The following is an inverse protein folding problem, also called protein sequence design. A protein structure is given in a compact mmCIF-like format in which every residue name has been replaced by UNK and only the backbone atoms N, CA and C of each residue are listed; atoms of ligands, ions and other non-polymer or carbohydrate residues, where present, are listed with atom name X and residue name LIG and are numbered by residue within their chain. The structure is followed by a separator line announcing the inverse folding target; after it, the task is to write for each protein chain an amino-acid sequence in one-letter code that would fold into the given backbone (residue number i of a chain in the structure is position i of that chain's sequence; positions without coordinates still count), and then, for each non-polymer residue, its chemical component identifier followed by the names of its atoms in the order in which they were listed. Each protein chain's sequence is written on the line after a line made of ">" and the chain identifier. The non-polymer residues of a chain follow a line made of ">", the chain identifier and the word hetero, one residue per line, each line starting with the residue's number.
data_IF_420747231542
#
_entry.id   IF_420747231542
#
_cell.length_a   1.000
_cell.length_b   1.000
_cell.length_c   1.000
_cell.angle_alpha   90.00
_cell.angle_beta   90.00
_cell.angle_gamma   90.00
#
_symmetry.space_group_name_H-M   'P 1'
#
loop_
_entity.id
_entity.type
_entity.pdbx_description
1 polymer ?
#
# COMPACT_ATOMS: atom_id res chain seq x y z
N UNK A 1 -14.46 30.91 -46.69
CA UNK A 1 -13.07 29.90 -46.50
C UNK A 1 -12.42 30.72 -45.33
N UNK A 2 -11.99 30.23 -44.39
CA UNK A 2 -11.57 30.61 -42.61
C UNK A 2 -11.95 29.91 -41.72
N UNK A 3 -12.02 28.84 -41.71
CA UNK A 3 -11.90 27.71 -40.26
C UNK A 3 -11.05 27.85 -39.44
N UNK A 4 -11.22 28.82 -38.35
CA UNK A 4 -10.31 29.45 -37.70
C UNK A 4 -10.14 28.02 -36.38
N UNK A 5 -9.25 27.24 -36.17
CA UNK A 5 -9.18 25.81 -35.24
C UNK A 5 -8.96 26.54 -34.25
N UNK A 6 -9.53 27.40 -33.15
CA UNK A 6 -9.03 27.88 -31.58
C UNK A 6 -8.48 26.27 -31.41
N UNK A 7 -7.24 26.82 -31.26
CA UNK A 7 -6.36 25.33 -30.15
C UNK A 7 -6.50 26.15 -28.69
N UNK A 8 -7.13 25.22 -28.12
CA UNK A 8 -7.53 25.57 -26.38
C UNK A 8 -6.00 24.93 -26.05
N UNK A 9 -4.98 26.14 -25.72
CA UNK A 9 -3.81 25.59 -24.65
C UNK A 9 -4.73 25.11 -23.36
N UNK A 10 -5.13 23.59 -23.19
CA UNK A 10 -5.10 23.11 -21.88
C UNK A 10 -4.22 23.60 -21.00
N UNK A 11 -4.04 24.78 -20.13
CA UNK A 11 -3.39 25.03 -19.03
C UNK A 11 -2.82 23.37 -18.18
N UNK A 12 -2.37 23.05 -18.41
CA UNK A 12 -1.81 21.66 -17.43
C UNK A 12 -1.23 21.86 -16.20
N UNK A 13 -2.11 21.76 -15.05
CA UNK A 13 -1.63 22.17 -13.94
C UNK A 13 -0.61 20.96 -13.06
N UNK A 14 0.44 21.77 -12.65
CA UNK A 14 1.59 21.41 -12.71
C UNK A 14 0.93 20.63 -11.07
N UNK A 15 0.77 19.64 -10.89
CA UNK A 15 0.44 19.19 -9.65
C UNK A 15 1.84 18.39 -8.91
N UNK A 16 2.06 19.36 -7.57
CA UNK A 16 3.15 18.92 -6.90
C UNK A 16 2.31 18.04 -5.55
N UNK A 17 3.23 16.84 -5.75
CA UNK A 17 2.84 16.29 -4.52
C UNK A 17 4.35 15.81 -3.33
N UNK A 18 4.22 15.80 -2.25
CA UNK A 18 5.37 15.28 -1.53
C UNK A 18 4.65 14.41 -0.44
N UNK A 19 5.47 13.12 -0.39
CA UNK A 19 5.42 12.01 0.59
C UNK A 19 5.84 12.62 1.94
N UNK A 20 4.77 12.42 3.00
CA UNK A 20 4.94 12.55 4.38
C UNK A 20 6.45 11.52 4.93
N UNK A 21 7.20 12.49 5.55
CA UNK A 21 8.17 11.85 6.27
C UNK A 21 7.82 10.67 7.16
N UNK A 22 8.82 9.45 7.13
CA UNK A 22 8.50 8.20 8.30
C UNK A 22 8.93 8.83 9.78
N UNK A 23 9.29 9.37 9.92
CA UNK A 23 9.21 10.50 11.40
C UNK A 23 8.35 11.28 11.29
N UNK A 24 7.32 11.37 10.68
CA UNK A 24 6.19 12.14 11.10
C UNK A 24 5.04 11.30 11.39
N UNK A 25 4.20 12.39 12.68
CA UNK A 25 3.01 11.61 13.20
C UNK A 25 2.22 10.66 11.92
N UNK A 26 1.83 9.30 12.46
CA UNK A 26 1.16 8.11 11.89
C UNK A 26 -0.02 8.32 11.90
N UNK A 27 -1.17 7.58 11.29
CA UNK A 27 -2.66 6.82 11.34
C UNK A 27 -2.29 5.65 11.82
N UNK A 28 -1.62 4.85 11.11
CA UNK A 28 -1.46 3.12 11.17
C UNK A 28 -0.45 2.86 9.86
N UNK A 29 0.36 1.26 10.46
CA UNK A 29 1.31 0.78 9.64
C UNK A 29 0.41 -0.23 8.66
N UNK A 30 1.01 -0.70 7.57
CA UNK A 30 0.44 -1.24 6.77
C UNK A 30 0.83 -2.77 7.06
N UNK A 31 0.49 -4.22 6.99
CA UNK A 31 1.15 -5.11 7.19
C UNK A 31 -0.05 -5.96 5.54
N UNK A 32 1.24 -6.96 5.59
CA UNK A 32 0.68 -7.97 4.66
C UNK A 32 0.73 -9.39 5.19
N UNK A 33 -0.12 -9.64 5.73
CA UNK A 33 0.24 -11.15 6.51
C UNK A 33 0.70 -12.18 5.31
N UNK A 34 1.33 -13.15 6.05
CA UNK A 34 1.73 -14.19 4.76
C UNK A 34 0.45 -15.23 4.76
N UNK A 35 0.81 -15.94 3.94
CA UNK A 35 -0.17 -16.88 3.40
C UNK A 35 0.71 -18.53 2.79
N UNK A 36 0.11 -19.46 2.59
CA UNK A 36 0.76 -20.54 1.72
C UNK A 36 0.70 -20.54 0.50
N UNK A 37 -0.25 -19.45 -0.51
CA UNK A 37 -0.32 -19.70 -1.38
C UNK A 37 0.75 -19.38 -2.67
N UNK A 38 1.86 -18.35 -2.59
CA UNK A 38 3.19 -18.85 -3.19
C UNK A 38 4.14 -19.95 -2.96
N UNK A 39 4.87 -19.36 -1.37
CA UNK A 39 5.80 -20.15 -1.28
C UNK A 39 5.38 -21.39 -0.02
N UNK A 40 4.13 -22.05 -0.11
CA UNK A 40 3.95 -22.78 0.85
C UNK A 40 3.69 -23.02 1.87
N UNK A 41 3.09 -23.64 2.76
CA UNK A 41 2.61 -24.07 4.23
C UNK A 41 4.03 -23.89 4.86
N UNK A 42 5.21 -24.53 4.80
CA UNK A 42 6.69 -24.39 5.43
C UNK A 42 7.16 -22.97 5.89
N UNK A 43 7.26 -22.02 4.65
CA UNK A 43 7.58 -21.35 5.03
C UNK A 43 6.34 -19.78 5.31
N UNK A 44 5.45 -19.82 4.91
CA UNK A 44 3.85 -19.29 5.97
C UNK A 44 4.00 -19.69 7.25
N UNK A 45 4.38 -20.83 8.01
CA UNK A 45 4.43 -21.05 9.12
C UNK A 45 6.02 -20.59 10.01
N UNK A 46 6.92 -20.42 9.04
CA UNK A 46 8.39 -20.18 9.61
C UNK A 46 8.33 -18.75 10.22
N UNK A 47 7.34 -17.83 8.93
CA UNK A 47 7.61 -16.24 9.47
C UNK A 47 6.29 -16.00 9.63
N UNK A 48 5.54 -16.84 9.95
CA UNK A 48 4.31 -16.34 11.12
C UNK A 48 4.59 -15.72 12.48
N UNK A 49 5.62 -16.04 13.43
CA UNK A 49 5.85 -15.29 14.39
C UNK A 49 6.13 -13.75 14.32
N UNK A 50 7.26 -13.60 13.37
CA UNK A 50 7.25 -12.32 13.12
C UNK A 50 6.28 -11.24 12.94
N UNK A 51 5.10 -11.70 12.24
CA UNK A 51 4.28 -10.60 11.95
C UNK A 51 3.24 -10.79 13.30
N UNK A 52 3.41 -11.95 14.06
CA UNK A 52 2.71 -10.92 15.35
C UNK A 52 3.73 -10.53 16.14
N UNK A 53 4.58 -10.39 16.44
CA UNK A 53 5.75 -9.76 17.12
C UNK A 53 5.66 -8.52 16.58
N UNK A 54 5.67 -8.33 15.35
CA UNK A 54 5.82 -6.68 14.46
C UNK A 54 3.96 -6.26 15.19
N UNK A 55 3.46 -6.89 14.67
CA UNK A 55 1.76 -6.28 15.15
C UNK A 55 1.48 -6.22 16.39
N UNK A 56 1.89 -6.70 17.36
CA UNK A 56 2.13 -6.62 19.08
C UNK A 56 2.67 -5.35 19.63
N UNK A 57 4.03 -4.79 18.68
CA UNK A 57 5.04 -4.08 18.94
C UNK A 57 4.75 -2.60 18.56
N UNK A 58 3.42 -2.82 17.40
CA UNK A 58 3.12 -1.38 17.22
C UNK A 58 1.55 -0.86 17.30
N UNK A 59 0.63 -2.07 17.42
CA UNK A 59 -0.61 -1.75 18.66
C UNK A 59 -0.50 -0.73 19.48
N UNK A 60 0.49 -0.90 20.28
CA UNK A 60 0.05 0.35 21.23
C UNK A 60 0.86 1.24 20.99
N UNK A 61 0.84 1.92 19.66
CA UNK A 61 1.77 3.37 19.16
C UNK A 61 0.97 3.39 18.13
N UNK A 62 0.41 2.53 17.33
CA UNK A 62 -1.01 3.34 15.95
C UNK A 62 -1.61 2.40 15.77
N UNK A 63 -2.41 2.61 14.93
CA UNK A 63 -3.28 1.42 14.41
C UNK A 63 -2.46 0.28 12.98
N UNK A 64 -3.23 -0.90 13.43
CA UNK A 64 -2.30 -1.62 12.62
C UNK A 64 -3.17 -2.17 11.56
N UNK A 65 -2.99 -2.12 9.99
CA UNK A 65 -3.99 -2.22 8.43
C UNK A 65 -3.15 -3.92 8.51
N UNK A 66 -4.06 -4.50 8.97
CA UNK A 66 -4.01 -5.84 8.19
C UNK A 66 -4.21 -6.46 6.63
N UNK A 67 -3.86 -6.86 5.89
CA UNK A 67 -3.92 -6.85 4.63
C UNK A 67 -4.21 -8.51 4.79
N UNK A 68 -4.99 -9.40 4.72
CA UNK A 68 -5.46 -10.86 4.70
C UNK A 68 -6.20 -11.62 3.79
N UNK A 69 -5.42 -12.84 3.49
CA UNK A 69 -5.89 -13.22 2.32
C UNK A 69 -6.73 -13.41 1.52
N UNK A 70 -7.93 -13.78 2.59
CA UNK A 70 -8.93 -14.03 3.00
C UNK A 70 -9.61 -14.23 3.66
N UNK A 71 -11.40 -14.30 4.26
CA UNK A 71 -12.09 -14.36 5.46
C UNK A 71 -11.83 -15.45 6.49
N UNK A 72 -11.18 -16.95 5.86
CA UNK A 72 -10.44 -17.55 6.73
C UNK A 72 -9.16 -17.13 7.37
N UNK A 73 -8.68 -16.87 6.54
CA UNK A 73 -6.96 -15.87 7.13
C UNK A 73 -7.27 -14.99 8.00
N UNK A 74 -8.08 -14.33 7.60
CA UNK A 74 -8.57 -12.88 9.23
C UNK A 74 -9.05 -13.45 10.51
N UNK A 75 -9.83 -14.42 10.45
CA UNK A 75 -10.29 -14.74 11.36
C UNK A 75 -8.97 -15.82 12.56
N UNK A 76 -8.11 -16.32 11.69
CA UNK A 76 -7.00 -16.92 12.11
C UNK A 76 -6.04 -15.88 12.39
N UNK A 77 -6.33 -14.81 11.86
CA UNK A 77 -4.77 -13.91 12.07
C UNK A 77 -5.79 -13.18 13.68
N UNK A 78 -6.96 -13.20 13.65
CA UNK A 78 -7.51 -12.38 14.89
C UNK A 78 -7.60 -13.32 16.38
N UNK A 79 -7.59 -14.45 15.78
CA UNK A 79 -7.65 -15.86 17.08
C UNK A 79 -5.77 -15.61 17.33
N UNK A 80 -4.81 -15.74 16.58
CA UNK A 80 -3.50 -16.08 17.08
C UNK A 80 -3.50 -14.32 18.03
N UNK A 81 -3.70 -13.18 17.24
CA UNK A 81 -3.49 -11.66 18.04
C UNK A 81 -3.97 -11.40 19.38
N UNK A 82 -5.19 -12.45 19.19
CA UNK A 82 -5.85 -12.18 20.48
C UNK A 82 -5.13 -13.29 21.50
N UNK A 83 -4.69 -14.46 21.55
CA UNK A 83 -3.82 -15.62 22.01
C UNK A 83 -2.40 -14.42 22.72
N UNK A 84 -1.95 -13.68 21.77
CA UNK A 84 -0.88 -12.96 22.13
C UNK A 84 -1.07 -11.52 22.75
N UNK A 85 -2.17 -11.48 23.25
CA UNK A 85 -2.84 -10.27 23.96
C UNK A 85 -2.36 -8.84 23.36
N UNK A 86 -2.93 -8.88 21.59
CA UNK A 86 -3.45 -8.24 21.33
C UNK A 86 -4.34 -7.41 21.39
N UNK A 87 -4.48 -6.00 21.50
CA UNK A 87 -5.85 -5.48 21.10
C UNK A 87 -6.41 -5.21 19.91
N UNK A 88 -7.37 -5.74 19.62
CA UNK A 88 -8.07 -5.64 18.37
C UNK A 88 -9.03 -4.72 17.70
N UNK A 89 -9.44 -3.29 19.18
CA UNK A 89 -9.47 -2.25 18.75
C UNK A 89 -8.68 -1.51 17.67
N UNK A 90 -7.35 -1.61 17.82
CA UNK A 90 -6.43 -1.20 17.36
C UNK A 90 -5.91 -1.99 15.48
N UNK A 91 -6.46 -2.97 15.53
CA UNK A 91 -6.00 -4.07 14.21
C UNK A 91 -7.46 -3.16 13.24
N UNK A 92 -6.89 -3.42 12.15
CA UNK A 92 -8.10 -3.24 10.56
C UNK A 92 -7.54 -4.15 10.34
N UNK A 93 -8.43 -4.47 9.37
CA UNK A 93 -7.94 -5.54 8.05
C UNK A 93 -9.02 -5.22 6.83
N UNK A 94 -7.87 -5.13 5.51
CA UNK A 94 -8.71 -5.21 4.67
C UNK A 94 -8.22 -6.48 3.97
N UNK A 95 -9.47 -7.48 3.24
CA UNK A 95 -9.39 -8.72 2.32
C UNK A 95 -8.61 -8.31 0.62
N UNK A 96 -7.51 -8.92 0.65
CA UNK A 96 -6.92 -9.09 -0.45
C UNK A 96 -5.91 -9.89 -1.48
N UNK A 97 -6.27 -10.53 -2.12
CA UNK A 97 -5.40 -11.78 -2.46
C UNK A 97 -3.36 -10.87 -2.72
N UNK A 98 -2.84 -11.81 -2.69
CA UNK A 98 -1.49 -11.30 -2.43
C UNK A 98 -0.40 -12.41 -3.19
N UNK A 99 0.36 -12.11 -3.55
CA UNK A 99 1.94 -12.93 -3.70
C UNK A 99 2.91 -12.86 -2.51
N UNK A 100 2.52 -12.11 -2.43
CA UNK A 100 4.05 -11.82 -1.22
C UNK A 100 3.79 -10.75 -0.19
N UNK A 101 4.70 -11.04 0.49
CA UNK A 101 4.14 -10.34 1.93
C UNK A 101 4.73 -8.08 2.08
N UNK A 102 5.58 -8.17 1.33
CA UNK A 102 6.50 -6.83 1.33
C UNK A 102 5.20 -5.48 1.12
N UNK A 103 4.97 -5.65 2.33
CA UNK A 103 3.91 -4.07 2.52
C UNK A 103 4.97 -2.59 1.78
N UNK A 104 6.26 -3.03 1.96
CA UNK A 104 6.73 -1.89 2.12
C UNK A 104 6.72 -1.16 0.34
N UNK A 105 7.09 -2.34 -0.40
CA UNK A 105 7.43 -2.30 -1.83
C UNK A 105 6.28 -2.95 -2.77
N UNK A 106 4.76 -2.83 -1.91
CA UNK A 106 3.32 -3.33 -3.00
C UNK A 106 2.17 -2.74 -2.13
N UNK A 107 3.29 -2.58 -0.96
CA UNK A 107 2.05 -1.90 -0.75
C UNK A 107 1.33 -0.15 -0.44
N UNK A 108 0.13 0.71 0.29
CA UNK A 108 -0.21 2.01 -0.34
C UNK A 108 1.01 3.06 -0.09
N UNK A 109 1.75 3.54 -1.25
CA UNK A 109 2.16 4.65 -1.17
C UNK A 109 1.45 6.46 -1.01
N UNK A 110 1.26 6.64 0.23
CA UNK A 110 0.86 7.88 0.71
C UNK A 110 1.58 9.45 0.15
N UNK A 111 0.83 10.18 -0.39
CA UNK A 111 1.28 11.47 -0.73
C UNK A 111 0.53 12.42 -0.13
N UNK A 112 0.62 13.88 -0.22
CA UNK A 112 0.05 15.28 0.33
C UNK A 112 -0.11 16.07 -0.70
N UNK A 113 -0.98 16.33 -1.60
CA UNK A 113 -1.17 17.76 -2.41
C UNK A 113 -0.60 18.85 -1.85
N UNK A 114 -1.05 20.01 -2.86
CA UNK A 114 -0.67 21.41 -2.14
C UNK A 114 -1.96 21.99 -1.33
N UNK A 115 -3.01 21.07 -1.13
CA UNK A 115 -4.23 21.45 -0.17
C UNK A 115 -3.94 20.18 0.95
N UNK A 116 -2.71 19.92 1.38
CA UNK A 116 -2.56 18.67 2.70
C UNK A 116 -3.58 17.77 2.08
N UNK A 117 -4.27 17.01 1.12
CA UNK A 117 -5.52 15.68 1.10
C UNK A 117 -4.40 15.06 0.76
N UNK A 118 -4.72 13.64 1.67
CA UNK A 118 -3.98 12.23 1.36
C UNK A 118 -4.67 11.50 0.44
N UNK A 119 -3.11 11.08 -0.55
CA UNK A 119 -3.72 10.00 -1.77
C UNK A 119 -3.03 9.38 -1.83
N UNK A 120 -3.50 8.39 -2.52
CA UNK A 120 -2.19 6.96 -2.64
C UNK A 120 -1.88 7.62 -4.37
N UNK A 121 -0.32 7.39 -4.46
CA UNK A 121 0.69 7.22 -5.82
C UNK A 121 0.30 5.70 -6.33
N UNK A 122 -0.16 5.66 -7.34
CA UNK A 122 0.11 4.25 -7.99
C UNK A 122 0.86 4.38 -8.80
N UNK A 123 2.09 3.72 -8.30
CA UNK A 123 2.81 3.46 -9.54
C UNK A 123 3.34 1.58 -9.75
N UNK A 124 3.45 1.15 -11.01
CA UNK A 124 3.95 -0.67 -11.60
C UNK A 124 4.35 -0.89 -10.65
N UNK A 125 3.99 -2.05 -9.87
CA UNK A 125 4.75 -3.40 -9.10
C UNK A 125 5.21 -4.55 -10.26
N UNK A 126 6.43 -4.95 -10.30
CA UNK A 126 6.65 -5.86 -11.39
C UNK A 126 7.45 -7.06 -10.51
N UNK A 127 7.21 -6.87 -9.37
CA UNK A 127 8.13 -7.98 -8.70
C UNK A 127 9.72 -8.26 -8.80
N UNK A 128 10.22 -6.67 -8.60
CA UNK A 128 11.51 -6.31 -8.47
C UNK A 128 12.09 -7.19 -10.20
N UNK A 129 11.69 -6.28 -11.30
CA UNK A 129 12.00 -6.75 -12.15
C UNK A 129 11.89 -8.12 -12.36
N UNK A 130 10.43 -8.57 -12.48
CA UNK A 130 9.95 -9.62 -13.11
C UNK A 130 10.43 -11.31 -12.44
N UNK A 131 11.25 -10.82 -11.07
CA UNK A 131 12.03 -11.91 -10.26
C UNK A 131 11.01 -12.66 -9.46
N UNK A 132 9.80 -12.40 -9.56
CA UNK A 132 8.77 -13.17 -8.21
C UNK A 132 7.47 -13.09 -9.14
N UNK A 133 6.70 -13.95 -8.82
CA UNK A 133 5.24 -13.65 -8.95
C UNK A 133 4.44 -12.51 -8.44
N UNK A 134 4.12 -11.81 -9.24
CA UNK A 134 3.66 -10.19 -8.54
C UNK A 134 2.20 -9.94 -9.16
N UNK A 135 1.46 -10.32 -10.47
CA UNK A 135 -0.20 -9.67 -10.74
C UNK A 135 -1.20 -9.29 -9.42
N UNK A 136 -0.98 -10.25 -8.63
CA UNK A 136 -2.03 -9.46 -7.76
C UNK A 136 -1.09 -8.64 -6.08
N UNK A 137 -0.28 -8.72 -6.37
CA UNK A 137 0.35 -7.43 -5.57
C UNK A 137 0.56 -6.44 -6.28
N UNK A 138 0.69 -6.07 -8.02
CA UNK A 138 0.17 -4.86 -8.68
C UNK A 138 -0.83 -4.67 -8.66
N UNK A 139 -1.98 -5.08 -7.62
CA UNK A 139 -3.55 -4.82 -7.71
C UNK A 139 -3.58 -4.16 -6.37
N UNK A 140 -2.66 -4.27 -5.24
CA UNK A 140 -2.99 -4.42 -3.79
C UNK A 140 -3.09 -2.62 -3.78
N UNK A 141 -2.26 -1.68 -3.94
CA UNK A 141 -2.46 -0.34 -4.34
C UNK A 141 -3.90 0.51 -4.45
N UNK A 142 -4.26 -0.08 -5.92
CA UNK A 142 -5.45 0.44 -6.07
C UNK A 142 -6.72 -0.13 -5.73
N UNK A 143 -6.70 -1.41 -5.17
CA UNK A 143 -7.73 -2.15 -3.89
C UNK A 143 -7.65 -1.69 -2.77
N UNK A 144 -7.04 -1.11 -1.89
CA UNK A 144 -6.57 -0.18 -1.07
C UNK A 144 -7.26 1.03 -1.32
N UNK A 145 -6.94 1.87 -2.07
CA UNK A 145 -6.95 3.29 -2.20
C UNK A 145 -8.95 3.14 -2.10
N UNK A 146 -9.09 2.45 -3.48
CA UNK A 146 -10.87 2.16 -3.56
C UNK A 146 -11.53 1.57 -2.52
N UNK A 147 -11.14 0.82 -1.75
CA UNK A 147 -11.63 0.25 -0.23
C UNK A 147 -11.71 1.07 0.97
N UNK A 148 -10.63 2.28 0.99
CA UNK A 148 -10.67 3.02 1.94
C UNK A 148 -10.67 4.06 1.45
N UNK A 149 -11.47 4.59 0.33
CA UNK A 149 -11.89 5.90 0.20
C UNK A 149 -10.72 7.27 -0.54
N UNK A 150 -9.40 6.71 -0.49
CA UNK A 150 -8.34 7.36 -0.81
C UNK A 150 -8.13 7.53 -2.57
N UNK A 151 -8.35 8.97 -2.81
CA UNK A 151 -7.40 9.36 -3.97
C UNK A 151 -6.83 8.71 -4.88
N UNK A 152 -6.43 8.00 -6.13
CA UNK A 152 -5.49 7.52 -6.63
C UNK A 152 -4.84 9.00 -7.82
N UNK A 153 -3.67 8.96 -7.15
CA UNK A 153 -2.88 9.62 -8.52
C UNK A 153 -2.15 8.29 -9.21
N UNK A 154 -2.48 8.11 -11.00
CA UNK A 154 -1.65 7.51 -11.77
C UNK A 154 -0.55 8.01 -11.92
N UNK A 155 0.78 7.29 -12.09
CA UNK A 155 1.86 7.39 -13.24
C UNK A 155 2.27 6.09 -13.50
N UNK A 156 1.18 6.35 -14.85
CA UNK A 156 1.28 5.02 -16.21
C UNK A 156 2.84 5.39 -16.26
N UNK A 157 3.25 4.03 -16.95
CA UNK A 157 4.64 3.47 -16.99
C UNK A 157 5.63 3.26 -16.32
N UNK A 158 5.37 3.78 -15.33
CA UNK A 158 6.48 4.16 -14.17
C UNK A 158 6.59 2.83 -12.91
N UNK A 159 7.38 1.78 -13.02
CA UNK A 159 7.90 0.92 -12.16
C UNK A 159 8.75 1.40 -10.91
N UNK A 160 7.81 1.27 -9.53
CA UNK A 160 8.83 1.68 -8.38
C UNK A 160 8.28 0.91 -7.17
N UNK A 161 9.21 0.84 -6.46
CA UNK A 161 8.81 0.07 -5.23
C UNK A 161 9.16 0.86 -3.92
N UNK A 162 8.10 0.87 -3.07
CA UNK A 162 8.47 1.34 -1.80
C UNK A 162 9.76 1.66 -1.08
N UNK A 163 10.15 0.97 -1.06
CA UNK A 163 11.70 0.75 -0.45
C UNK A 163 13.01 1.12 -1.52
N UNK A 164 12.69 1.34 -2.53
CA UNK A 164 13.78 1.69 -3.50
C UNK A 164 14.04 3.55 -3.39
N UNK A 165 12.96 4.26 -2.45
CA UNK A 165 13.02 5.62 -2.13
C UNK A 165 13.63 5.90 -0.69
N UNK A 166 14.13 7.18 -0.70
CA UNK A 166 14.33 8.04 -0.16
C UNK A 166 13.05 9.01 0.24
N UNK A 167 12.64 9.36 1.29
CA UNK A 167 11.53 10.82 1.81
C UNK A 167 12.19 11.94 0.61
N UNK A 168 11.55 12.36 -0.69
CA UNK A 168 11.31 13.40 -1.22
C UNK A 168 10.62 14.24 -1.97
N UNK A 169 10.65 15.30 -2.48
CA UNK A 169 9.43 15.89 -2.96
C UNK A 169 9.14 15.73 -4.50
N UNK A 170 7.85 15.35 -4.96
CA UNK A 170 7.89 15.29 -6.28
C UNK A 170 6.97 15.94 -7.55
N UNK A 171 6.92 16.42 -8.74
CA UNK A 171 6.52 17.08 -9.48
C UNK A 171 5.27 15.55 -10.17
N UNK A 172 4.94 15.93 -10.12
CA UNK A 172 3.63 14.65 -11.22
C UNK A 172 3.08 15.68 -11.69
N UNK A 173 2.84 15.60 -13.47
CA UNK A 173 1.92 16.39 -14.71
C UNK A 173 1.20 15.04 -14.83
N UNK A 174 -0.35 15.04 -14.01
CA UNK A 174 -1.44 14.72 -14.42
C UNK A 174 -1.79 14.80 -15.93
N UNK A 175 -1.70 13.41 -16.71
CA UNK A 175 -2.57 13.64 -18.11
C UNK A 175 -3.58 13.64 -18.35
#
# INVERSE_FOLDING_TARGET
>A
MGIGILFGMHKQADAQYQFPQETDRHEGTWLVWQHSHTYGRKYAKEIEPIWLKMTKALAPGERVHIVAYDQSAKKKIQAKLADEGVYLDRVDFLLAKTNDVWSRDMGPMFVRDKNQQLKIVDFSFDGWGKKTPYRKDAALRKQIAQEKGFPLVKVPGMVLEGGSRAETRWHFTSD
#
